data_IF_435296354310
#
_entry.id   IF_435296354310
#
_cell.length_a   1.000
_cell.length_b   1.000
_cell.length_c   1.000
_cell.angle_alpha   90.00
_cell.angle_beta   90.00
_cell.angle_gamma   90.00
#
_symmetry.space_group_name_H-M   'P 1'
#
loop_
_entity.id
_entity.type
_entity.pdbx_description
1 polymer ?
#
# COMPACT_ATOMS: atom_id res chain seq x y z
N UNK A 1 25.75 -10.28 7.44
CA UNK A 1 25.00 -9.66 7.47
C UNK A 1 24.52 -8.92 7.43
N UNK A 2 24.13 -8.69 7.45
CA UNK A 2 23.10 -8.05 7.42
C UNK A 2 22.47 -7.78 8.09
N UNK A 3 21.80 -7.94 7.81
CA UNK A 3 21.23 -7.04 8.26
C UNK A 3 19.85 -6.73 8.15
N UNK A 4 20.12 -6.54 7.92
CA UNK A 4 19.09 -5.89 8.45
C UNK A 4 18.18 -5.56 8.58
N UNK A 5 17.04 -5.16 7.69
CA UNK A 5 15.99 -4.12 7.74
C UNK A 5 14.98 -4.74 8.15
N UNK A 6 15.00 -4.11 9.09
CA UNK A 6 13.95 -3.66 9.78
C UNK A 6 12.80 -4.01 10.04
N UNK A 7 12.16 -3.40 8.66
CA UNK A 7 11.02 -4.36 8.17
C UNK A 7 11.33 -5.21 7.47
N UNK A 8 10.38 -5.66 7.87
CA UNK A 8 10.42 -7.21 7.20
C UNK A 8 10.54 -7.38 5.95
N UNK A 9 11.49 -7.60 5.22
CA UNK A 9 11.74 -7.73 3.30
C UNK A 9 11.66 -9.18 3.33
N UNK A 10 10.13 -9.70 2.98
CA UNK A 10 10.02 -10.71 2.08
C UNK A 10 10.37 -11.07 0.72
N UNK A 11 10.70 -12.37 0.93
CA UNK A 11 11.18 -12.56 -0.64
C UNK A 11 10.01 -12.87 -1.66
N UNK A 12 10.15 -12.93 -2.69
CA UNK A 12 8.96 -12.77 -3.28
C UNK A 12 7.89 -14.13 -3.36
N UNK A 13 8.05 -15.25 -3.05
CA UNK A 13 7.82 -16.58 -2.53
C UNK A 13 7.30 -16.67 -0.99
N UNK A 14 7.64 -15.76 -0.32
CA UNK A 14 7.32 -15.70 0.47
C UNK A 14 6.00 -14.67 0.97
N UNK A 15 6.21 -13.54 -0.08
CA UNK A 15 5.67 -12.45 0.12
C UNK A 15 3.91 -12.96 -0.54
N UNK A 16 4.49 -14.06 -1.82
CA UNK A 16 3.07 -14.38 -2.29
C UNK A 16 2.07 -15.05 -1.50
N UNK A 17 2.84 -16.13 -0.09
CA UNK A 17 1.78 -16.89 0.29
C UNK A 17 1.46 -15.84 1.66
N UNK A 18 2.02 -14.88 1.89
CA UNK A 18 1.10 -13.95 2.70
C UNK A 18 -0.20 -13.50 2.36
N UNK A 19 -1.18 -12.69 3.07
CA UNK A 19 -2.36 -11.76 3.19
C UNK A 19 -2.14 -10.77 3.33
N UNK A 20 -2.18 -9.80 2.45
CA UNK A 20 -2.33 -8.44 2.45
C UNK A 20 -3.55 -7.70 3.29
N UNK A 21 -3.40 -6.96 4.02
CA UNK A 21 -4.32 -6.47 4.86
C UNK A 21 -4.00 -4.82 4.89
N UNK A 22 -5.42 -4.06 4.40
CA UNK A 22 -5.76 -2.71 4.28
C UNK A 22 -5.60 -2.18 6.14
N UNK A 23 -4.77 -0.62 5.77
CA UNK A 23 -4.98 -0.02 7.31
C UNK A 23 -6.37 0.38 6.95
N UNK A 24 -6.72 0.49 8.70
CA UNK A 24 -8.56 0.99 8.51
C UNK A 24 -8.17 2.68 8.57
N UNK A 25 -7.66 3.24 8.89
CA UNK A 25 -7.17 4.73 9.12
C UNK A 25 -7.21 5.36 7.51
N UNK A 26 -7.79 4.86 6.36
CA UNK A 26 -7.92 5.64 5.65
C UNK A 26 -9.16 6.24 4.77
N UNK A 27 -9.31 7.27 4.40
CA UNK A 27 -10.15 7.63 3.69
C UNK A 27 -10.11 7.19 2.31
N UNK A 28 -11.28 7.30 1.62
CA UNK A 28 -11.39 6.84 0.39
C UNK A 28 -11.54 7.76 -0.32
N UNK A 29 -11.91 8.05 -1.67
CA UNK A 29 -12.47 8.72 -2.65
C UNK A 29 -12.50 8.74 -4.11
N UNK A 30 -13.37 8.91 -4.71
CA UNK A 30 -13.09 8.74 -6.31
C UNK A 30 -12.64 9.87 -7.02
N UNK A 31 -11.93 9.92 -7.97
CA UNK A 31 -11.41 10.80 -8.96
C UNK A 31 -12.52 10.78 -9.90
N UNK A 32 -12.85 12.23 -10.72
CA UNK A 32 -13.87 11.89 -11.70
C UNK A 32 -13.91 11.22 -13.10
N UNK A 33 -12.52 10.67 -13.09
CA UNK A 33 -12.29 9.50 -14.01
C UNK A 33 -12.63 8.22 -13.17
N UNK A 34 -13.32 8.09 -11.89
CA UNK A 34 -13.71 6.60 -11.71
C UNK A 34 -12.48 6.28 -10.61
N UNK A 35 -11.51 7.07 -10.68
CA UNK A 35 -10.05 5.85 -10.07
C UNK A 35 -10.33 6.24 -8.95
N UNK A 36 -9.46 5.24 -7.78
CA UNK A 36 -9.46 5.58 -6.69
C UNK A 36 -8.86 6.36 -6.11
N UNK A 37 -8.55 7.28 -4.95
CA UNK A 37 -7.78 8.02 -4.07
C UNK A 37 -8.04 8.02 -2.42
N UNK A 38 -6.67 7.46 -2.27
CA UNK A 38 -6.44 7.21 -1.25
C UNK A 38 -5.80 8.05 -0.10
N UNK A 39 -6.79 8.61 0.57
CA UNK A 39 -6.19 9.73 2.02
C UNK A 39 -5.47 9.35 2.86
N UNK A 40 -4.55 9.54 3.59
CA UNK A 40 -3.48 9.02 4.21
C UNK A 40 -2.79 9.89 5.87
N UNK A 41 -3.20 9.98 6.40
CA UNK A 41 -1.93 10.47 7.52
C UNK A 41 -0.35 10.00 7.34
N UNK A 42 -0.02 11.18 7.30
CA UNK A 42 1.88 10.87 7.30
C UNK A 42 2.06 11.76 8.20
N UNK A 43 3.05 11.10 9.20
CA UNK A 43 3.38 11.32 10.33
C UNK A 43 4.88 11.90 9.91
N UNK A 44 4.79 13.40 10.45
CA UNK A 44 5.45 14.25 9.93
C UNK A 44 7.17 13.72 11.16
N UNK A 45 8.37 13.88 10.27
CA UNK A 45 9.53 13.12 11.81
C UNK A 45 9.71 13.89 12.67
N UNK A 46 10.27 13.13 13.81
CA UNK A 46 10.36 13.83 15.36
C UNK A 46 10.64 15.48 14.98
N UNK A 47 11.53 15.27 14.43
CA UNK A 47 12.87 16.62 14.35
C UNK A 47 11.44 18.01 14.37
N UNK A 48 11.24 17.66 12.74
CA UNK A 48 10.35 18.58 12.40
C UNK A 48 9.22 18.90 12.88
N UNK A 49 8.91 17.96 13.45
CA UNK A 49 7.19 18.28 14.66
C UNK A 49 7.62 18.88 15.89
N UNK A 50 8.67 18.81 16.20
CA UNK A 50 9.64 19.68 17.75
C UNK A 50 9.47 20.85 17.05
N UNK A 51 10.05 21.31 15.52
CA UNK A 51 10.19 22.89 15.16
C UNK A 51 8.74 23.29 14.81
N UNK A 52 7.75 22.20 14.60
CA UNK A 52 6.06 22.76 14.30
C UNK A 52 6.33 23.74 15.44
N UNK A 53 6.34 22.55 16.81
CA UNK A 53 5.61 23.19 18.17
C UNK A 53 6.38 24.33 18.51
N UNK A 54 7.50 24.48 18.32
CA UNK A 54 7.93 25.98 18.51
C UNK A 54 7.94 26.57 17.81
N UNK A 55 7.36 26.55 16.39
CA UNK A 55 6.72 27.82 15.83
C UNK A 55 5.35 27.93 15.89
N UNK A 56 4.72 27.31 16.92
CA UNK A 56 3.40 27.55 17.23
C UNK A 56 2.47 26.80 16.12
N UNK A 57 3.10 25.99 15.31
CA UNK A 57 2.03 25.59 14.00
C UNK A 57 1.41 24.03 14.78
N UNK A 58 1.51 24.57 16.32
CA UNK A 58 0.19 23.38 17.00
C UNK A 58 0.28 22.04 16.54
N UNK A 59 -0.65 21.02 17.02
CA UNK A 59 -0.51 19.72 16.32
C UNK A 59 -0.38 19.08 14.93
N UNK A 60 -0.53 20.03 14.06
CA UNK A 60 -0.28 19.89 12.78
C UNK A 60 0.50 19.37 12.37
N UNK A 61 1.23 18.81 13.38
CA UNK A 61 3.12 18.08 12.61
C UNK A 61 2.27 17.08 11.32
N UNK A 62 1.09 16.61 11.52
CA UNK A 62 1.25 15.29 10.52
C UNK A 62 0.25 16.08 9.40
N UNK A 63 0.39 15.38 8.16
CA UNK A 63 -0.18 16.11 6.78
C UNK A 63 -0.95 15.00 6.36
N UNK A 64 -2.16 15.20 5.61
CA UNK A 64 -2.64 13.76 4.48
C UNK A 64 -2.00 14.00 3.28
N UNK A 65 -1.56 12.89 2.96
CA UNK A 65 -0.99 12.87 1.56
C UNK A 65 -2.16 11.94 0.97
N UNK A 66 -2.13 12.35 -0.66
CA UNK A 66 -2.80 11.49 -1.03
C UNK A 66 -2.42 10.82 -2.29
N UNK A 67 -2.77 9.59 -2.94
CA UNK A 67 -2.33 8.66 -3.42
C UNK A 67 -3.68 8.46 -4.62
N UNK A 68 -3.28 8.51 -5.37
CA UNK A 68 -3.91 8.15 -6.94
C UNK A 68 -3.75 7.12 -7.46
N UNK A 69 -4.79 5.70 -7.68
CA UNK A 69 -4.23 4.66 -8.26
C UNK A 69 -5.10 4.59 -9.88
N UNK A 70 -4.06 3.96 -10.66
CA UNK A 70 -4.71 4.04 -11.96
C UNK A 70 -5.91 3.14 -11.97
N UNK A 71 -6.35 3.12 -13.27
CA UNK A 71 -7.14 1.49 -13.24
C UNK A 71 -6.90 0.70 -12.90
N UNK A 72 -5.46 -0.03 -13.23
CA UNK A 72 -5.14 -1.56 -12.49
C UNK A 72 -5.23 -1.75 -11.00
N UNK A 73 -4.47 -0.35 -10.19
CA UNK A 73 -4.43 -0.30 -9.32
C UNK A 73 -5.54 -0.56 -8.34
N UNK A 74 -6.50 0.15 -8.87
CA UNK A 74 -7.55 0.42 -8.22
C UNK A 74 -8.48 -0.64 -8.33
N UNK A 75 -8.27 -1.55 -9.26
CA UNK A 75 -9.04 -2.90 -9.36
C UNK A 75 -8.29 -4.02 -8.56
N UNK A 76 -6.79 -3.68 -8.22
CA UNK A 76 -6.07 -4.61 -7.45
C UNK A 76 -6.70 -4.23 -5.67
N UNK A 77 -6.67 -3.28 -5.52
CA UNK A 77 -7.02 -2.55 -4.55
C UNK A 77 -8.63 -3.55 -4.33
N UNK A 78 -9.53 -3.54 -4.98
CA UNK A 78 -10.72 -4.03 -4.53
C UNK A 78 -10.57 -5.67 -4.23
N UNK A 79 -9.53 -6.35 -4.94
CA UNK A 79 -9.35 -7.52 -4.23
C UNK A 79 -8.95 -8.12 -3.00
N UNK A 80 -8.17 -6.39 -2.63
CA UNK A 80 -7.76 -6.62 -1.32
C UNK A 80 -8.82 -6.77 0.03
N UNK A 81 -9.36 -8.02 0.34
CA UNK A 81 -10.07 -8.70 1.44
C UNK A 81 -9.42 -8.79 2.26
N UNK A 82 -8.37 -9.11 3.19
CA UNK A 82 -7.80 -9.66 4.07
C UNK A 82 -7.62 -10.74 3.92
N UNK A 83 -8.12 -11.83 3.30
CA UNK A 83 -8.23 -13.07 3.19
C UNK A 83 -7.81 -13.57 2.08
N UNK A 84 -7.67 -13.42 1.09
CA UNK A 84 -7.01 -13.94 -0.23
C UNK A 84 -5.43 -13.50 -0.09
N UNK A 85 -4.14 -14.44 -0.37
CA UNK A 85 -3.17 -14.29 -0.30
C UNK A 85 -2.97 -13.60 -1.49
N UNK A 86 -1.46 -12.78 -1.65
CA UNK A 86 -1.20 -12.54 -3.01
C UNK A 86 -1.13 -13.49 -4.55
N UNK A 87 -1.00 -14.14 -4.33
CA UNK A 87 -0.76 -15.56 -4.69
C UNK A 87 -2.40 -15.47 -5.88
N UNK A 88 -2.90 -15.38 -4.54
CA UNK A 88 -4.63 -15.90 -4.96
C UNK A 88 -4.65 -14.44 -5.48
N UNK A 89 -4.57 -13.20 -5.03
CA UNK A 89 -4.69 -12.03 -5.95
C UNK A 89 -4.13 -11.76 -7.44
N UNK A 90 -3.24 -12.31 -7.10
CA UNK A 90 -2.46 -12.42 -8.56
C UNK A 90 -2.96 -13.51 -9.70
N UNK A 91 -3.50 -14.49 -9.19
CA UNK A 91 -4.34 -15.63 -10.51
C UNK A 91 -5.58 -14.64 -10.44
N UNK A 92 -6.02 -14.14 -9.82
CA UNK A 92 -7.77 -13.66 -10.20
C UNK A 92 -6.76 -12.73 -10.95
N UNK A 93 -5.91 -11.77 -10.83
CA UNK A 93 -5.64 -10.86 -11.88
C UNK A 93 -5.06 -11.27 -12.91
N UNK A 94 -4.18 -12.08 -13.13
CA UNK A 94 -3.72 -12.76 -13.83
C UNK A 94 -4.83 -13.47 -15.44
N UNK A 95 -6.21 -14.33 -14.72
CA UNK A 95 -7.17 -14.20 -15.76
C UNK A 95 -7.71 -13.26 -16.06
N UNK A 96 -8.17 -12.01 -15.27
CA UNK A 96 -8.72 -11.02 -15.52
C UNK A 96 -7.93 -10.47 -17.38
N UNK A 97 -6.61 -10.37 -16.81
CA UNK A 97 -5.97 -9.37 -17.87
C UNK A 97 -5.14 -10.30 -19.47
N UNK A 98 -5.45 -11.56 -18.52
CA UNK A 98 -4.50 -12.85 -19.98
C UNK A 98 -3.19 -12.85 -19.52
N UNK A 99 -2.57 -12.29 -18.35
CA UNK A 99 -1.53 -12.33 -18.25
C UNK A 99 -0.77 -13.74 -17.43
N UNK A 100 0.53 -14.04 -17.67
CA UNK A 100 1.13 -15.13 -17.63
C UNK A 100 0.93 -15.23 -15.64
N UNK A 101 1.11 -15.95 -15.24
CA UNK A 101 1.24 -15.98 -13.74
C UNK A 101 2.33 -15.13 -13.48
N UNK A 102 4.14 -15.19 -13.73
CA UNK A 102 4.95 -14.43 -13.48
C UNK A 102 4.74 -13.14 -13.54
N UNK A 103 3.51 -12.87 -14.70
CA UNK A 103 3.95 -11.55 -14.88
C UNK A 103 3.26 -10.42 -13.87
N UNK A 104 1.56 -11.27 -13.45
CA UNK A 104 1.07 -11.18 -13.06
C UNK A 104 1.33 -11.23 -11.41
N UNK A 105 2.17 -11.89 -10.64
CA UNK A 105 2.83 -12.10 -9.54
C UNK A 105 3.46 -11.08 -9.30
N UNK A 106 4.44 -10.54 -10.35
CA UNK A 106 4.96 -9.48 -9.95
C UNK A 106 4.84 -8.22 -10.28
N UNK A 107 3.46 -7.94 -10.95
CA UNK A 107 2.69 -6.58 -10.97
C UNK A 107 2.15 -6.79 -9.77
N UNK A 108 1.59 -7.29 -9.35
CA UNK A 108 0.54 -7.48 -8.06
C UNK A 108 1.15 -7.34 -6.46
N UNK A 109 2.15 -7.95 -6.55
CA UNK A 109 3.43 -7.78 -5.35
C UNK A 109 4.22 -6.11 -5.22
N UNK A 110 4.70 -5.97 -6.56
CA UNK A 110 5.27 -4.58 -6.69
C UNK A 110 4.36 -3.40 -6.21
N UNK A 111 2.91 -3.76 -6.94
CA UNK A 111 1.79 -2.66 -6.34
C UNK A 111 1.61 -2.81 -4.71
N UNK A 112 1.63 -4.06 -4.02
CA UNK A 112 1.21 -4.11 -2.56
C UNK A 112 2.60 -3.97 -2.09
N UNK A 113 3.83 -3.53 -2.63
CA UNK A 113 5.19 -3.48 -1.76
C UNK A 113 4.94 -2.06 -1.91
N UNK A 114 4.65 -0.91 -2.81
CA UNK A 114 4.42 -0.10 -2.65
C UNK A 114 3.35 0.53 -1.87
N UNK A 115 2.46 -0.07 -1.79
CA UNK A 115 1.13 0.16 -0.39
C UNK A 115 1.96 0.09 0.48
N UNK A 116 2.37 -0.78 1.05
CA UNK A 116 3.37 -1.24 2.03
C UNK A 116 4.36 0.10 2.65
N UNK A 117 5.11 0.45 1.99
CA UNK A 117 5.65 1.56 1.81
C UNK A 117 5.36 2.67 2.50
N UNK A 118 3.76 2.85 2.26
CA UNK A 118 2.97 3.95 2.02
C UNK A 118 2.18 3.97 3.59
N UNK A 119 2.28 2.67 4.30
CA UNK A 119 1.46 2.22 5.45
C UNK A 119 0.15 2.25 5.12
N UNK A 120 -0.27 1.47 4.17
CA UNK A 120 -1.26 1.73 3.40
C UNK A 120 -1.71 0.28 3.52
N UNK A 121 -0.67 -0.78 3.80
CA UNK A 121 -1.08 -1.91 3.79
C UNK A 121 -0.19 -2.91 4.57
N UNK A 122 -0.39 -4.01 5.26
CA UNK A 122 0.55 -5.05 5.91
C UNK A 122 0.35 -6.37 5.00
N UNK A 123 1.39 -7.40 5.13
CA UNK A 123 1.62 -8.67 4.84
C UNK A 123 1.10 -9.18 6.32
N UNK A 124 0.28 -10.04 5.90
CA UNK A 124 0.09 -11.02 7.30
C UNK A 124 0.46 -12.41 7.23
#
# INVERSE_FOLDING_TARGET
MRRSAPETTFGRDEALGRTPVKNRDLRLERAATGELVILYPVAARPWIAAIGRRLGAGASASRTARLQLDALGTEVWGMLDGRATLREIAGRFAERHRLGAPEAEAAVAQFVRELGRRGLVALR
#
